data_IF_565511226232
#
_entry.id   IF_565511226232
#
_cell.length_a   1.000
_cell.length_b   1.000
_cell.length_c   1.000
_cell.angle_alpha   90.00
_cell.angle_beta   90.00
_cell.angle_gamma   90.00
#
_symmetry.space_group_name_H-M   'P 1'
#
loop_
_entity.id
_entity.type
_entity.pdbx_description
1 polymer ?
#
# COMPACT_ATOMS: atom_id res chain seq x y z
N UNK A 1 -48.41 33.52 -67.57
CA UNK A 1 -48.01 34.49 -65.91
C UNK A 1 -47.77 33.64 -64.69
N UNK A 2 -46.48 33.76 -64.25
CA UNK A 2 -46.29 33.37 -62.63
C UNK A 2 -46.77 31.89 -62.21
N UNK A 3 -46.00 30.53 -62.45
CA UNK A 3 -45.80 29.83 -61.32
C UNK A 3 -44.96 29.88 -60.31
N UNK A 4 -45.13 30.37 -59.01
CA UNK A 4 -44.12 30.97 -57.79
C UNK A 4 -43.75 29.18 -57.57
N UNK A 5 -42.95 28.38 -57.65
CA UNK A 5 -42.24 27.20 -57.36
C UNK A 5 -41.15 27.82 -55.89
N UNK A 6 -41.61 27.83 -54.44
CA UNK A 6 -40.73 28.16 -53.47
C UNK A 6 -40.27 27.24 -52.40
N UNK A 7 -39.25 26.86 -53.27
CA UNK A 7 -38.30 25.65 -52.33
C UNK A 7 -38.32 25.62 -50.82
N UNK A 8 -38.26 24.41 -50.58
CA UNK A 8 -37.22 23.99 -49.35
C UNK A 8 -36.72 24.92 -48.23
N UNK A 9 -37.54 25.56 -46.95
CA UNK A 9 -36.21 25.71 -46.13
C UNK A 9 -36.52 25.71 -44.75
N UNK A 10 -35.74 24.33 -44.37
CA UNK A 10 -35.28 24.31 -42.98
C UNK A 10 -36.58 23.83 -41.29
N UNK A 11 -37.10 23.01 -42.00
CA UNK A 11 -37.30 22.02 -40.81
C UNK A 11 -36.72 20.77 -39.67
N UNK A 12 -35.09 21.17 -39.88
CA UNK A 12 -33.80 20.14 -39.77
C UNK A 12 -33.15 20.35 -38.49
N UNK A 13 -33.72 20.85 -37.22
CA UNK A 13 -33.42 21.45 -36.05
C UNK A 13 -34.21 20.66 -34.91
N UNK A 14 -33.71 19.83 -34.21
CA UNK A 14 -33.98 18.87 -32.86
C UNK A 14 -33.67 17.89 -33.23
N UNK A 15 -32.88 17.14 -33.81
CA UNK A 15 -32.60 15.38 -33.18
C UNK A 15 -31.38 15.88 -33.13
N UNK A 16 -30.99 16.37 -31.39
CA UNK A 16 -30.11 16.22 -30.94
C UNK A 16 -29.82 14.81 -30.85
N UNK A 17 -28.77 13.59 -30.63
CA UNK A 17 -28.75 12.37 -29.89
C UNK A 17 -28.45 13.23 -28.45
N UNK A 18 -29.24 12.47 -27.85
CA UNK A 18 -29.25 12.50 -26.16
C UNK A 18 -27.73 11.67 -25.98
N UNK A 19 -26.89 12.32 -26.74
CA UNK A 19 -25.22 11.42 -26.14
C UNK A 19 -25.11 11.63 -24.75
N UNK A 20 -25.47 9.57 -24.69
CA UNK A 20 -25.16 9.68 -22.97
C UNK A 20 -23.81 9.96 -22.68
N UNK A 21 -24.12 10.90 -21.68
CA UNK A 21 -22.92 11.11 -20.82
C UNK A 21 -22.83 10.60 -20.04
N UNK A 22 -21.79 9.33 -20.55
CA UNK A 22 -21.16 8.31 -19.34
C UNK A 22 -20.42 9.13 -19.05
N UNK A 23 -21.13 9.37 -17.54
CA UNK A 23 -20.32 9.93 -16.47
C UNK A 23 -18.89 9.10 -16.21
N UNK A 24 -18.14 9.71 -16.31
CA UNK A 24 -17.01 9.33 -16.24
C UNK A 24 -16.35 9.35 -15.24
N UNK A 25 -16.69 7.89 -14.32
CA UNK A 25 -16.13 8.20 -12.84
C UNK A 25 -14.67 9.02 -12.65
N UNK A 26 -15.00 9.99 -11.83
CA UNK A 26 -13.41 10.72 -11.90
C UNK A 26 -12.77 9.43 -10.94
N UNK A 27 -11.52 9.41 -11.67
CA UNK A 27 -10.68 8.22 -10.88
C UNK A 27 -10.36 9.17 -9.55
N UNK A 28 -10.55 7.86 -8.23
CA UNK A 28 -10.44 8.41 -7.02
C UNK A 28 -9.06 8.51 -6.47
N UNK A 29 -8.92 10.05 -6.32
CA UNK A 29 -7.20 10.19 -6.29
C UNK A 29 -7.49 10.64 -4.58
N UNK A 30 -8.41 10.28 -3.76
CA UNK A 30 -8.37 9.80 -2.30
C UNK A 30 -6.60 9.33 -1.65
N UNK A 31 -6.35 10.61 -0.63
CA UNK A 31 -4.78 10.30 0.06
C UNK A 31 -5.20 9.48 1.49
N UNK A 32 -5.51 7.92 0.89
CA UNK A 32 -5.66 6.82 2.05
C UNK A 32 -4.10 6.17 2.03
N UNK A 33 -3.10 6.54 0.88
CA UNK A 33 -1.31 5.95 1.37
C UNK A 33 -0.54 6.92 1.70
N UNK A 34 0.67 6.47 2.19
CA UNK A 34 1.93 7.63 2.11
C UNK A 34 2.86 6.75 2.21
N UNK A 35 3.76 7.24 1.79
CA UNK A 35 5.48 6.23 1.58
C UNK A 35 6.30 7.28 2.50
N UNK A 36 6.73 6.38 3.30
CA UNK A 36 7.97 6.79 4.50
C UNK A 36 8.97 5.93 4.13
N UNK A 37 10.18 7.19 4.16
CA UNK A 37 11.59 6.53 4.17
C UNK A 37 12.17 6.35 5.28
N UNK A 38 14.08 6.05 5.34
CA UNK A 38 14.76 6.36 6.68
C UNK A 38 14.07 5.77 7.33
N UNK A 39 13.88 4.13 7.57
CA UNK A 39 13.38 3.10 9.40
C UNK A 39 14.65 3.35 9.49
N UNK A 40 16.15 2.76 8.60
CA UNK A 40 17.58 2.50 8.41
C UNK A 40 17.87 3.22 9.25
N UNK A 41 17.86 4.98 8.96
CA UNK A 41 18.68 5.70 10.08
C UNK A 41 18.45 6.06 11.42
N UNK A 42 17.13 5.46 12.13
CA UNK A 42 17.06 4.99 13.29
C UNK A 42 17.17 4.17 14.21
N UNK A 43 18.50 2.98 13.93
CA UNK A 43 18.88 2.33 14.62
C UNK A 43 17.39 0.64 13.91
N UNK A 44 17.06 0.98 12.86
CA UNK A 44 15.95 -0.02 12.80
C UNK A 44 16.16 -1.33 13.47
N UNK A 45 14.86 -1.24 14.95
CA UNK A 45 14.47 -2.12 15.69
C UNK A 45 13.41 -3.10 14.32
N UNK A 46 14.14 -4.44 14.16
CA UNK A 46 12.87 -5.66 13.63
C UNK A 46 11.67 -5.23 13.75
N UNK A 47 10.94 -5.79 13.38
CA UNK A 47 9.41 -5.71 14.07
C UNK A 47 9.24 -7.06 14.27
N UNK A 48 8.96 -7.58 15.37
CA UNK A 48 8.82 -8.69 15.82
C UNK A 48 7.02 -9.27 15.35
N UNK A 49 6.99 -10.83 14.84
CA UNK A 49 5.87 -10.76 14.48
C UNK A 49 4.57 -10.62 15.37
N UNK A 50 3.51 -10.12 14.86
CA UNK A 50 2.43 -9.81 15.41
C UNK A 50 1.79 -11.29 16.33
N UNK A 51 1.98 -12.57 15.72
CA UNK A 51 1.63 -13.70 16.20
C UNK A 51 2.77 -14.17 16.93
N UNK A 52 3.04 -15.15 17.77
CA UNK A 52 3.71 -16.05 18.34
C UNK A 52 3.56 -17.23 19.35
N UNK A 53 4.01 -18.00 19.26
CA UNK A 53 4.17 -19.51 20.29
C UNK A 53 4.88 -18.90 21.37
N UNK A 54 4.36 -18.64 22.33
CA UNK A 54 5.70 -18.47 23.84
C UNK A 54 6.12 -17.26 23.56
N UNK A 55 7.27 -17.38 23.51
CA UNK A 55 8.33 -15.89 23.42
C UNK A 55 8.76 -15.91 21.82
N UNK A 56 8.84 -16.68 20.87
CA UNK A 56 9.18 -17.33 19.76
C UNK A 56 8.27 -16.63 18.37
N UNK A 57 8.91 -15.83 17.81
CA UNK A 57 8.01 -15.41 16.45
C UNK A 57 7.43 -16.64 15.92
N UNK A 58 5.69 -16.07 14.96
CA UNK A 58 5.36 -16.97 14.42
C UNK A 58 5.31 -16.02 12.94
N UNK A 59 5.53 -16.36 11.98
CA UNK A 59 5.78 -15.61 10.61
C UNK A 59 4.48 -15.68 9.98
N UNK A 60 3.16 -15.61 10.13
CA UNK A 60 2.40 -16.37 10.05
C UNK A 60 1.75 -15.84 8.44
N UNK A 61 1.24 -16.26 7.55
CA UNK A 61 1.10 -16.28 5.65
C UNK A 61 0.29 -15.06 5.86
N UNK A 62 0.69 -14.46 4.60
CA UNK A 62 0.10 -13.03 4.45
C UNK A 62 -0.71 -13.07 3.72
N UNK A 63 -2.16 -13.27 3.97
CA UNK A 63 -3.26 -14.04 3.31
C UNK A 63 -3.57 -12.37 1.84
N UNK A 64 -3.60 -11.25 2.65
CA UNK A 64 -3.42 -10.42 1.40
C UNK A 64 -2.98 -9.00 2.04
N UNK A 65 -2.07 -8.14 0.67
CA UNK A 65 -1.29 -7.44 0.73
C UNK A 65 -1.54 -6.04 0.93
N UNK A 66 -0.96 -4.92 1.77
CA UNK A 66 -1.17 -3.41 1.18
C UNK A 66 -0.67 -3.26 -0.05
N UNK A 67 -1.81 -2.08 -0.24
CA UNK A 67 -2.50 -1.09 -1.55
C UNK A 67 -2.69 -2.09 -2.60
N UNK A 68 -3.09 -3.42 -2.24
CA UNK A 68 -3.65 -4.74 -3.17
C UNK A 68 -4.92 -4.26 -2.92
N UNK A 69 -6.04 -4.37 -4.42
CA UNK A 69 -7.02 -4.10 -4.90
C UNK A 69 -7.66 -5.38 -4.30
N UNK A 70 -8.99 -5.85 -3.78
CA UNK A 70 -9.57 -6.62 -2.96
C UNK A 70 -11.24 -6.72 -3.88
N UNK A 71 -11.43 -7.85 -4.25
CA UNK A 71 -12.95 -8.02 -4.34
C UNK A 71 -14.17 -7.57 -3.35
N UNK A 72 -13.67 -7.11 -1.68
CA UNK A 72 -14.56 -6.61 -0.76
C UNK A 72 -13.42 -6.31 0.17
N UNK A 73 -14.12 -5.45 1.50
CA UNK A 73 -13.83 -4.85 2.27
C UNK A 73 -12.44 -3.19 1.11
N UNK A 74 -11.94 -2.48 2.39
CA UNK A 74 -11.10 -1.91 1.85
C UNK A 74 -10.93 -1.70 0.90
N UNK A 75 -10.58 -1.10 -0.14
CA UNK A 75 -10.07 -1.09 -1.75
C UNK A 75 -9.42 0.00 -2.18
N UNK A 76 -8.20 -0.34 -2.71
CA UNK A 76 -6.82 -1.03 -2.13
C UNK A 76 -7.37 -1.65 -0.40
N UNK A 77 -6.53 -2.73 -0.53
CA UNK A 77 -6.36 -3.14 0.85
C UNK A 77 -5.56 -2.09 1.74
N UNK A 78 -5.64 -1.48 2.87
CA UNK A 78 -5.37 -0.88 3.48
C UNK A 78 -4.91 -1.13 4.99
N UNK A 79 -4.04 -2.47 4.60
CA UNK A 79 -3.30 -2.72 5.85
C UNK A 79 -2.52 -4.62 4.64
N UNK A 80 -2.51 -5.52 5.95
CA UNK A 80 -1.93 -6.25 5.62
C UNK A 80 -2.59 -7.81 6.68
N UNK A 81 -3.34 -8.40 5.79
CA UNK A 81 -4.02 -9.85 6.75
C UNK A 81 -3.05 -11.01 6.72
N UNK A 82 -3.00 -11.30 8.08
CA UNK A 82 -2.37 -12.22 8.28
C UNK A 82 -3.01 -13.23 8.67
N UNK A 83 -2.80 -14.81 8.20
CA UNK A 83 -3.91 -16.20 8.70
C UNK A 83 -3.75 -16.21 10.07
N UNK A 84 -4.45 -16.47 10.86
CA UNK A 84 -4.55 -17.05 12.23
C UNK A 84 -5.92 -17.54 12.84
N UNK A 85 -6.09 -18.47 13.21
CA UNK A 85 -7.04 -19.09 14.32
C UNK A 85 -7.38 -18.07 15.15
N UNK A 86 -8.94 -17.96 15.75
CA UNK A 86 -10.25 -17.75 16.31
C UNK A 86 -9.29 -17.77 17.69
N UNK A 87 -9.26 -17.01 18.68
CA UNK A 87 -8.22 -17.12 19.72
C UNK A 87 -7.02 -16.74 19.90
N UNK A 88 -6.20 -17.16 18.72
CA UNK A 88 -5.11 -16.70 18.58
C UNK A 88 -4.22 -15.54 19.53
N UNK A 89 -2.99 -15.44 20.09
CA UNK A 89 -3.04 -14.16 20.95
C UNK A 89 -2.55 -13.60 20.33
N UNK A 90 -2.52 -11.91 20.25
CA UNK A 90 -1.86 -11.06 19.49
C UNK A 90 -0.87 -10.19 20.36
N UNK A 91 -0.08 -9.94 19.67
CA UNK A 91 1.11 -9.19 20.21
C UNK A 91 1.35 -7.98 19.56
N UNK A 92 2.07 -7.24 19.84
CA UNK A 92 2.81 -5.80 19.44
C UNK A 92 3.83 -6.21 18.62
N UNK A 93 4.14 -5.53 17.51
CA UNK A 93 5.39 -5.58 17.19
C UNK A 93 6.92 -5.02 17.46
N UNK A 94 6.46 -3.71 18.82
CA UNK A 94 7.86 -3.47 19.19
C UNK A 94 6.61 -3.04 20.56
N UNK A 95 7.81 -2.40 21.57
CA UNK A 95 7.20 -1.99 22.42
C UNK A 95 6.23 -0.99 22.32
N UNK A 96 5.11 -0.61 23.25
CA UNK A 96 4.29 0.72 22.61
C UNK A 96 3.42 0.71 23.41
N UNK A 97 2.35 2.16 23.63
CA UNK A 97 1.72 2.50 24.56
C UNK A 97 0.14 2.71 23.44
N UNK A 98 -0.72 2.37 24.35
CA UNK A 98 -2.14 2.36 23.48
C UNK A 98 -2.71 3.48 23.53
N UNK A 99 -2.88 4.16 22.37
CA UNK A 99 -3.37 5.48 21.63
C UNK A 99 -5.07 5.39 21.21
N UNK A 100 -5.59 3.91 21.63
CA UNK A 100 -6.87 3.58 20.55
C UNK A 100 -6.99 2.58 20.85
N UNK A 101 -8.25 2.18 21.34
CA UNK A 101 -9.57 0.83 21.73
C UNK A 101 -10.33 1.17 21.22
N UNK A 102 -11.05 -0.34 20.23
CA UNK A 102 -11.91 -0.14 20.20
C UNK A 102 -12.37 -2.02 20.27
N UNK A 103 -13.15 -1.79 21.65
CA UNK A 103 -13.56 -3.15 22.36
C UNK A 103 -14.43 -3.77 21.57
N UNK A 104 -15.42 -3.35 20.79
CA UNK A 104 -16.37 -3.50 20.42
C UNK A 104 -16.07 -4.29 18.69
N UNK A 105 -16.12 -6.22 19.27
CA UNK A 105 -16.00 -7.13 18.39
C UNK A 105 -17.20 -7.24 17.35
N UNK A 106 -18.67 -6.63 17.50
CA UNK A 106 -19.55 -6.87 16.52
C UNK A 106 -19.07 -6.89 15.07
N UNK A 107 -19.37 -7.44 14.10
CA UNK A 107 -18.34 -7.50 12.78
C UNK A 107 -17.26 -7.39 13.14
N UNK A 108 -16.57 -7.87 13.51
CA UNK A 108 -14.89 -7.80 13.61
C UNK A 108 -14.03 -6.75 13.83
N UNK A 109 -14.94 -5.62 14.44
CA UNK A 109 -14.56 -4.12 14.72
C UNK A 109 -13.25 -3.84 15.45
N UNK A 110 -13.27 -4.98 16.02
CA UNK A 110 -12.70 -4.90 17.54
C UNK A 110 -10.96 -4.86 17.27
N UNK A 111 -10.58 -4.01 17.55
CA UNK A 111 -8.32 -3.35 17.22
C UNK A 111 -8.10 -1.88 18.55
N UNK A 112 -6.98 -2.52 18.57
CA UNK A 112 -5.85 -1.70 18.97
C UNK A 112 -4.73 -1.12 18.43
N UNK A 113 -4.57 0.37 18.50
CA UNK A 113 -3.60 0.87 17.94
C UNK A 113 -2.49 1.41 18.85
N UNK A 114 -1.06 1.06 19.01
CA UNK A 114 -0.16 1.69 19.74
C UNK A 114 0.57 2.27 18.83
N UNK A 115 1.20 3.61 19.94
CA UNK A 115 1.94 4.25 19.77
C UNK A 115 3.90 3.67 20.10
N UNK A 116 4.63 3.39 18.96
CA UNK A 116 5.96 2.33 19.35
C UNK A 116 6.75 3.33 19.84
N UNK A 117 8.10 2.82 20.55
CA UNK A 117 9.31 3.24 21.11
C UNK A 117 10.06 2.14 19.75
N UNK A 118 10.54 2.99 18.80
CA UNK A 118 10.76 2.22 17.78
C UNK A 118 12.60 2.05 17.90
N UNK A 119 13.41 2.46 19.10
CA UNK A 119 14.86 2.84 19.33
C UNK A 119 15.01 2.38 20.67
N UNK A 120 14.04 2.16 21.50
CA UNK A 120 14.48 1.81 22.65
C UNK A 120 14.59 2.42 23.90
N UNK A 121 14.79 3.97 23.96
CA UNK A 121 15.03 4.85 24.77
C UNK A 121 13.96 5.20 25.73
N UNK A 122 12.77 4.55 26.02
CA UNK A 122 11.44 4.11 26.69
C UNK A 122 10.47 5.66 26.10
N UNK A 123 11.01 6.37 25.21
CA UNK A 123 9.83 7.31 24.26
C UNK A 123 9.22 7.18 23.23
N UNK A 124 8.29 7.47 22.95
CA UNK A 124 6.96 7.01 22.00
C UNK A 124 7.30 7.17 20.71
N UNK A 125 7.88 7.22 20.01
CA UNK A 125 8.32 8.04 18.56
C UNK A 125 7.10 8.02 17.28
N UNK A 126 5.95 8.55 17.46
CA UNK A 126 4.87 8.67 16.54
C UNK A 126 4.37 7.67 15.65
N UNK A 127 5.16 6.01 16.22
CA UNK A 127 4.94 5.18 15.01
C UNK A 127 3.62 4.27 15.50
N UNK A 128 2.53 4.52 14.60
CA UNK A 128 1.56 3.99 14.93
C UNK A 128 1.21 3.06 14.35
N UNK A 129 1.11 1.73 14.59
CA UNK A 129 0.22 0.64 14.18
C UNK A 129 -1.01 0.19 14.67
N UNK A 130 -1.80 -0.32 14.08
CA UNK A 130 -3.18 -0.88 14.04
C UNK A 130 -3.38 -2.29 14.07
N UNK A 131 -4.12 -2.79 14.80
CA UNK A 131 -4.53 -4.57 14.77
C UNK A 131 -5.64 -4.27 15.06
N UNK A 132 -6.35 -4.89 13.88
CA UNK A 132 -7.76 -4.90 13.85
C UNK A 132 -8.12 -6.47 13.83
N UNK A 133 -9.31 -6.92 13.84
CA UNK A 133 -9.75 -7.95 13.94
C UNK A 133 -9.90 -8.73 15.29
N UNK A 134 -9.41 -8.32 16.31
CA UNK A 134 -9.28 -8.31 17.16
C UNK A 134 -10.46 -8.49 18.49
N UNK A 135 -9.98 -9.51 19.44
CA UNK A 135 -11.12 -9.13 20.91
C UNK A 135 -10.16 -8.06 22.05
N UNK A 136 -9.56 -7.04 21.77
CA UNK A 136 -8.70 -6.62 23.23
C UNK A 136 -9.09 -7.26 24.43
N UNK A 137 -10.57 -7.77 24.84
CA UNK A 137 -10.83 -8.47 25.89
C UNK A 137 -10.13 -9.68 26.55
N UNK A 138 -10.31 -10.38 25.48
CA UNK A 138 -9.62 -12.10 25.21
C UNK A 138 -9.21 -12.65 25.74
N UNK A 139 -7.74 -11.85 26.47
CA UNK A 139 -7.11 -11.98 28.04
C UNK A 139 -7.13 -11.74 29.17
N UNK A 140 -7.63 -10.59 29.34
CA UNK A 140 -7.93 -9.92 30.57
C UNK A 140 -9.58 -9.28 31.21
N UNK A 141 -9.78 -9.82 32.48
CA UNK A 141 -10.85 -9.02 33.06
C UNK A 141 -10.82 -7.70 33.14
N UNK A 142 -9.61 -7.37 33.06
CA UNK A 142 -9.55 -5.84 33.34
C UNK A 142 -9.79 -5.01 31.78
N UNK A 143 -10.11 -6.05 31.11
CA UNK A 143 -9.56 -4.90 29.12
C UNK A 143 -8.78 -4.33 29.39
N UNK A 144 -8.30 -3.84 28.22
CA UNK A 144 -7.01 -3.36 27.35
C UNK A 144 -7.54 -1.74 27.28
N UNK A 145 -7.39 -0.82 28.15
CA UNK A 145 -7.23 0.95 28.28
C UNK A 145 -6.30 1.55 27.14
N UNK A 146 -6.65 2.53 26.38
CA UNK A 146 -6.35 4.06 26.56
C UNK A 146 -4.99 3.97 27.32
N UNK A 147 -3.31 4.70 27.19
CA UNK A 147 -2.67 4.47 28.33
C UNK A 147 -1.60 3.76 28.24
N UNK A 148 -2.51 2.50 28.59
CA UNK A 148 -1.76 0.85 28.61
C UNK A 148 -0.43 0.56 27.79
N UNK A 149 1.24 0.61 28.22
CA UNK A 149 1.93 0.34 28.30
C UNK A 149 1.98 -1.37 27.79
N UNK A 150 2.83 -1.67 26.78
CA UNK A 150 2.93 -3.37 25.99
C UNK A 150 4.44 -3.60 25.85
N UNK A 151 4.89 -4.34 26.96
CA UNK A 151 6.34 -5.22 26.38
C UNK A 151 5.98 -6.14 24.68
N UNK A 152 6.98 -6.32 23.96
CA UNK A 152 6.60 -7.37 22.92
C UNK A 152 6.62 -8.52 23.22
N UNK A 153 6.31 -8.63 24.78
CA UNK A 153 5.92 -10.69 25.18
C UNK A 153 4.56 -10.20 25.82
N UNK A 154 3.77 -9.33 25.55
CA UNK A 154 2.65 -9.03 26.26
C UNK A 154 1.28 -8.78 25.54
N UNK A 155 0.29 -9.83 25.20
CA UNK A 155 -0.69 -9.85 24.57
C UNK A 155 -1.88 -8.98 24.73
N UNK A 156 -1.90 -8.42 23.26
CA UNK A 156 -2.86 -6.82 22.98
C UNK A 156 -4.34 -7.89 22.80
N UNK A 157 -4.61 -8.96 22.98
CA UNK A 157 -5.88 -9.78 22.81
C UNK A 157 -5.83 -10.67 21.88
N UNK A 158 -6.78 -11.14 21.73
CA UNK A 158 -6.87 -12.07 20.77
C UNK A 158 -7.49 -11.89 19.31
N UNK A 159 -7.56 -12.95 18.16
CA UNK A 159 -7.86 -12.99 17.04
C UNK A 159 -9.88 -13.33 17.91
N UNK A 160 -10.21 -12.18 17.20
CA UNK A 160 -11.75 -12.50 17.04
C UNK A 160 -12.20 -14.07 16.33
N UNK A 161 -13.67 -14.59 17.49
CA UNK A 161 -14.34 -15.29 17.27
C UNK A 161 -15.67 -14.94 16.58
N UNK A 162 -15.93 -13.84 16.05
CA UNK A 162 -17.64 -13.50 15.26
C UNK A 162 -16.89 -13.42 13.84
N UNK A 163 -17.82 -14.14 12.87
CA UNK A 163 -17.46 -14.88 12.01
C UNK A 163 -18.16 -14.04 10.37
N UNK A 164 -18.05 -12.71 10.40
CA UNK A 164 -18.18 -11.85 9.14
C UNK A 164 -17.46 -12.19 7.87
N UNK A 165 -15.87 -12.29 8.40
CA UNK A 165 -14.68 -13.08 7.51
C UNK A 165 -14.11 -14.71 8.29
N UNK A 166 -12.93 -15.10 7.45
CA UNK A 166 -12.28 -16.18 7.90
C UNK A 166 -11.82 -15.33 9.05
N UNK A 167 -11.14 -16.25 10.11
CA UNK A 167 -10.58 -15.56 11.09
C UNK A 167 -8.81 -15.12 10.55
N UNK A 168 -8.74 -13.55 10.98
CA UNK A 168 -7.52 -13.45 10.47
C UNK A 168 -6.69 -12.30 11.23
N UNK A 169 -5.59 -11.61 11.28
CA UNK A 169 -5.27 -10.23 11.80
C UNK A 169 -5.20 -9.33 11.13
N UNK A 170 -5.62 -8.40 10.67
CA UNK A 170 -5.61 -6.74 9.91
C UNK A 170 -4.77 -6.62 10.81
N UNK A 171 -3.31 -5.81 10.23
CA UNK A 171 -2.90 -4.70 10.71
C UNK A 171 -1.58 -3.93 9.72
N UNK A 172 -1.46 -2.80 9.95
CA UNK A 172 -1.07 -1.80 9.36
C UNK A 172 -0.35 -0.61 10.01
N UNK A 173 0.79 -0.07 9.24
CA UNK A 173 1.49 1.02 10.40
C UNK A 173 0.63 2.38 9.79
N UNK A 174 -0.13 3.07 10.94
CA UNK A 174 -1.05 4.39 10.51
C UNK A 174 -0.68 5.51 11.05
N UNK A 175 -1.34 6.89 11.31
CA UNK A 175 -1.09 8.44 11.82
C UNK A 175 -2.09 7.74 13.11
N UNK A 176 -2.09 9.00 13.61
CA UNK A 176 -2.47 9.17 15.03
C UNK A 176 -3.76 9.34 15.63
N UNK A 177 -4.79 9.30 14.01
CA UNK A 177 -5.97 9.41 13.84
C UNK A 177 -6.77 7.97 13.01
N UNK A 178 -5.66 7.83 12.36
CA UNK A 178 -5.77 5.96 11.77
C UNK A 178 -6.64 6.63 9.99
N UNK A 179 -6.16 7.69 9.49
CA UNK A 179 -6.63 8.09 8.41
C UNK A 179 -5.85 7.60 7.03
N UNK A 180 -4.66 7.50 7.73
CA UNK A 180 -3.33 6.98 6.46
C UNK A 180 -2.60 5.96 6.53
N UNK A 181 -2.63 5.11 5.52
CA UNK A 181 -1.74 3.87 5.12
C UNK A 181 0.10 3.92 5.04
N UNK A 182 0.66 3.40 6.22
CA UNK A 182 2.51 3.54 5.61
C UNK A 182 2.45 1.87 5.06
N UNK A 183 3.49 1.87 4.19
CA UNK A 183 3.94 0.90 4.41
C UNK A 183 4.51 -0.14 5.44
N UNK A 184 4.56 -1.44 5.67
CA UNK A 184 5.50 -2.36 6.68
C UNK A 184 6.46 -2.86 6.62
N UNK A 185 7.27 -2.90 5.09
CA UNK A 185 8.06 -3.24 4.68
C UNK A 185 9.34 -2.99 5.31
N UNK A 186 9.47 -1.10 5.94
CA UNK A 186 10.54 -1.23 6.48
C UNK A 186 10.58 -1.94 8.30
N UNK A 187 9.65 -2.58 8.54
CA UNK A 187 9.89 -3.18 10.03
C UNK A 187 10.50 -5.01 9.36
N UNK A 188 10.07 -4.88 8.27
CA UNK A 188 10.28 -6.94 8.26
C UNK A 188 11.48 -6.86 7.06
N UNK A 189 12.68 -5.50 6.62
CA UNK A 189 13.92 -6.30 5.40
C UNK A 189 14.30 -7.33 5.89
N UNK A 190 14.38 -7.99 7.53
CA UNK A 190 15.39 -8.75 7.81
C UNK A 190 14.70 -10.44 8.03
N UNK A 191 12.74 -10.45 7.26
CA UNK A 191 12.40 -11.69 7.80
C UNK A 191 12.16 -12.29 6.03
N UNK A 192 13.01 -13.29 5.95
CA UNK A 192 12.76 -14.03 4.89
C UNK A 192 11.48 -14.34 4.67
N UNK A 193 11.02 -15.11 5.41
CA UNK A 193 9.49 -16.16 5.28
C UNK A 193 8.97 -14.84 4.86
N UNK A 194 8.94 -13.22 5.09
CA UNK A 194 8.12 -12.56 4.22
C UNK A 194 8.35 -11.72 3.21
N UNK A 195 9.13 -12.66 2.37
CA UNK A 195 10.56 -11.85 1.61
C UNK A 195 10.65 -10.35 1.65
N UNK A 196 11.61 -10.47 2.70
CA UNK A 196 12.09 -9.22 3.55
C UNK A 196 11.31 -8.14 3.46
N UNK A 197 10.01 -8.58 4.02
CA UNK A 197 8.60 -7.99 4.11
C UNK A 197 7.83 -7.15 3.21
N UNK A 198 8.34 -8.38 1.92
CA UNK A 198 7.70 -7.45 0.44
C UNK A 198 6.63 -8.44 0.55
N UNK A 199 6.21 -9.41 1.62
CA UNK A 199 4.78 -10.07 1.31
C UNK A 199 3.67 -9.02 1.80
N UNK A 200 3.99 -7.82 2.77
CA UNK A 200 3.14 -7.02 3.25
C UNK A 200 2.98 -6.10 2.73
N UNK A 201 3.71 -5.58 1.21
CA UNK A 201 2.74 -4.29 0.44
C UNK A 201 3.03 -4.96 -1.00
N UNK A 202 1.91 -4.48 -1.52
CA UNK A 202 2.28 -4.27 -3.09
C UNK A 202 3.57 -3.93 -4.08
N UNK A 203 3.98 -2.92 -3.54
CA UNK A 203 5.42 -2.15 -4.06
C UNK A 203 6.53 -2.21 -3.16
N UNK A 204 7.08 -2.48 -2.38
CA UNK A 204 8.06 -2.75 -1.70
C UNK A 204 9.42 -1.85 -2.11
N UNK A 205 10.66 -2.19 -1.38
CA UNK A 205 12.22 -1.68 -1.83
C UNK A 205 12.32 -0.24 -2.09
N UNK A 206 13.20 0.10 -1.43
CA UNK A 206 13.88 1.42 -1.95
C UNK A 206 15.37 1.44 -2.47
N UNK A 207 15.51 0.53 -2.60
CA UNK A 207 17.61 0.50 -2.03
C UNK A 207 17.81 0.66 -3.64
N UNK A 208 18.87 1.56 -3.53
CA UNK A 208 19.48 2.49 -4.96
C UNK A 208 21.03 2.23 -4.80
N UNK A 209 21.43 1.33 -5.44
CA UNK A 209 23.05 0.96 -5.60
C UNK A 209 23.49 1.90 -6.73
N UNK A 210 24.35 2.71 -6.73
CA UNK A 210 25.08 3.59 -7.87
C UNK A 210 23.67 3.76 -8.62
N UNK A 211 23.23 4.23 -9.93
CA UNK A 211 22.03 4.45 -10.81
C UNK A 211 21.08 3.46 -10.51
N UNK A 212 21.32 2.39 -9.94
CA UNK A 212 20.16 1.36 -10.42
C UNK A 212 19.55 1.30 -9.33
N UNK A 213 17.97 1.20 -9.28
CA UNK A 213 17.02 1.28 -8.13
C UNK A 213 16.42 -0.17 -7.89
N UNK A 214 16.07 -0.89 -6.88
CA UNK A 214 16.05 -2.01 -6.89
C UNK A 214 14.16 -1.77 -5.97
N UNK A 215 13.24 -2.41 -6.90
CA UNK A 215 12.02 -2.60 -6.21
C UNK A 215 11.70 -3.71 -6.47
N UNK A 216 10.92 -4.49 -5.34
CA UNK A 216 9.21 -5.74 -5.51
C UNK A 216 8.31 -5.04 -5.95
N UNK A 217 7.41 -5.97 -6.57
CA UNK A 217 6.02 -6.04 -6.91
C UNK A 217 5.33 -6.57 -7.75
N UNK A 218 4.39 -7.05 -6.90
CA UNK A 218 3.59 -8.37 -7.06
C UNK A 218 2.44 -8.52 -6.52
N UNK A 219 1.48 -9.30 -6.67
CA UNK A 219 0.20 -9.44 -5.92
C UNK A 219 -0.24 -10.82 -5.44
N UNK A 220 -0.63 -10.72 -4.31
CA UNK A 220 -1.21 -12.10 -4.00
C UNK A 220 -2.61 -12.55 -4.31
N UNK A 221 -3.33 -13.75 -4.06
CA UNK A 221 -4.65 -13.79 -4.20
C UNK A 221 -5.10 -13.37 -2.48
N UNK A 222 -6.14 -13.37 -2.80
CA UNK A 222 -7.20 -13.11 -1.00
C UNK A 222 -6.54 -14.17 -0.21
N UNK A 223 -5.88 -15.12 -0.67
CA UNK A 223 -5.76 -16.20 0.12
C UNK A 223 -3.97 -16.44 0.01
N UNK A 224 -3.19 -15.67 -0.34
CA UNK A 224 -1.46 -15.89 -0.60
C UNK A 224 -1.37 -16.87 -1.27
N UNK A 225 -2.25 -18.10 -1.60
CA UNK A 225 -1.95 -19.05 -2.44
C UNK A 225 -0.99 -19.10 -3.50
N UNK A 226 -1.86 -17.99 -4.61
CA UNK A 226 -1.33 -17.54 -5.93
C UNK A 226 -0.20 -16.41 -5.83
N UNK A 227 0.58 -16.20 -6.08
CA UNK A 227 1.66 -14.95 -6.31
C UNK A 227 1.52 -14.81 -7.56
N UNK A 228 1.64 -13.46 -7.94
CA UNK A 228 1.39 -12.72 -9.83
C UNK A 228 2.34 -11.64 -9.91
N UNK A 229 3.25 -11.77 -10.22
CA UNK A 229 3.98 -11.32 -10.85
C UNK A 229 3.85 -9.88 -11.49
N UNK A 230 3.69 -8.24 -10.96
CA UNK A 230 3.28 -7.64 -12.08
C UNK A 230 3.53 -7.84 -13.65
N UNK A 231 2.72 -6.98 -14.47
CA UNK A 231 2.78 -7.85 -16.47
C UNK A 231 3.50 -6.35 -16.35
N UNK A 232 4.09 -5.68 -15.75
CA UNK A 232 5.10 -4.56 -16.26
C UNK A 232 5.28 -3.44 -15.04
N UNK A 233 6.35 -2.81 -15.11
CA UNK A 233 6.36 -1.35 -14.25
C UNK A 233 6.47 -0.75 -15.82
N UNK A 234 6.44 0.84 -15.17
CA UNK A 234 6.47 1.96 -16.14
C UNK A 234 7.48 2.77 -15.66
N UNK A 235 8.33 3.63 -16.00
CA UNK A 235 8.97 4.96 -15.23
C UNK A 235 8.53 6.46 -16.07
N UNK A 236 8.06 6.97 -15.11
CA UNK A 236 7.53 8.72 -15.40
C UNK A 236 8.84 9.32 -14.84
N UNK A 237 9.42 9.96 -15.43
CA UNK A 237 10.72 11.00 -15.06
C UNK A 237 10.47 12.44 -15.71
N UNK A 238 11.22 13.19 -14.75
CA UNK A 238 11.41 14.64 -15.36
C UNK A 238 12.72 14.96 -14.92
N UNK A 239 13.78 15.68 -15.89
CA UNK A 239 15.45 16.01 -15.27
C UNK A 239 15.24 17.56 -14.90
N UNK A 240 15.25 17.74 -13.99
CA UNK A 240 15.67 19.01 -13.29
C UNK A 240 14.19 19.40 -12.98
N UNK A 241 14.11 20.44 -12.20
CA UNK A 241 12.65 21.09 -11.71
C UNK A 241 12.08 21.35 -12.09
N UNK A 242 12.69 22.35 -13.11
CA UNK A 242 11.65 22.83 -14.81
C UNK A 242 11.53 21.85 -15.52
N UNK A 243 11.82 20.50 -15.23
CA UNK A 243 12.03 19.88 -16.58
C UNK A 243 10.64 19.11 -16.80
N UNK A 244 10.27 18.74 -17.82
CA UNK A 244 8.87 18.30 -17.84
C UNK A 244 9.06 16.70 -17.88
N UNK A 245 7.73 16.54 -17.31
CA UNK A 245 7.42 14.84 -17.47
C UNK A 245 7.50 14.09 -18.90
N UNK A 246 7.89 13.13 -18.46
CA UNK A 246 8.06 11.73 -19.75
C UNK A 246 7.64 10.43 -18.95
N UNK A 247 7.40 9.76 -19.95
CA UNK A 247 7.55 7.81 -19.91
C UNK A 247 8.92 7.67 -20.58
N UNK A 248 9.68 6.61 -19.72
CA UNK A 248 10.84 5.79 -19.85
C UNK A 248 10.53 5.34 -21.03
N UNK A 249 10.96 4.91 -22.60
CA UNK A 249 11.00 4.38 -23.32
C UNK A 249 11.49 2.80 -22.89
N UNK A 250 12.54 2.21 -22.05
CA UNK A 250 13.38 1.40 -21.41
C UNK A 250 12.76 0.38 -21.54
N UNK A 251 12.82 -0.87 -21.72
CA UNK A 251 11.80 -1.75 -20.74
C UNK A 251 12.47 -2.14 -19.67
N UNK A 252 11.93 -2.33 -18.52
CA UNK A 252 12.39 -3.11 -17.62
C UNK A 252 12.01 -4.80 -17.20
N UNK A 253 12.56 -5.34 -16.71
CA UNK A 253 12.41 -6.56 -16.56
C UNK A 253 12.61 -7.03 -14.64
N UNK A 254 12.01 -8.65 -14.72
CA UNK A 254 12.68 -9.18 -13.44
C UNK A 254 13.78 -9.32 -13.46
N UNK A 255 14.80 -8.78 -12.79
CA UNK A 255 15.91 -9.17 -12.48
C UNK A 255 15.91 -10.68 -11.21
N UNK A 256 15.25 -10.84 -10.56
CA UNK A 256 15.16 -11.68 -9.53
C UNK A 256 13.79 -12.42 -9.40
N UNK A 257 13.27 -13.54 -10.27
CA UNK A 257 11.83 -13.59 -10.10
C UNK A 257 11.65 -14.36 -8.83
N UNK A 258 12.40 -14.77 -8.06
CA UNK A 258 11.95 -15.59 -6.77
C UNK A 258 11.84 -14.52 -5.98
N UNK A 259 11.95 -13.50 -6.00
CA UNK A 259 11.73 -11.94 -4.92
C UNK A 259 10.99 -11.29 -5.51
N UNK A 260 10.49 -11.51 -7.37
CA UNK A 260 9.82 -10.61 -7.82
C UNK A 260 10.28 -8.83 -8.00
N UNK A 261 11.35 -8.74 -7.89
CA UNK A 261 12.72 -7.76 -7.89
C UNK A 261 13.04 -7.29 -9.25
N UNK A 262 12.55 -6.33 -8.91
CA UNK A 262 12.47 -5.36 -10.88
C UNK A 262 13.96 -4.30 -10.66
N UNK A 263 14.65 -4.61 -11.19
CA UNK A 263 16.16 -3.66 -11.58
C UNK A 263 15.52 -2.33 -12.76
N UNK A 264 16.22 -1.09 -12.14
CA UNK A 264 16.04 0.08 -12.74
C UNK A 264 17.11 0.57 -13.09
N UNK A 265 17.66 0.67 -14.14
CA UNK A 265 18.84 1.78 -14.19
C UNK A 265 18.36 3.34 -14.58
N UNK A 266 18.48 4.22 -13.50
CA UNK A 266 17.78 5.65 -13.89
C UNK A 266 18.53 6.55 -14.70
N UNK A 267 19.89 6.59 -14.87
CA UNK A 267 20.71 6.87 -16.11
C UNK A 267 19.98 6.73 -16.98
N UNK A 268 20.54 5.14 -17.51
CA UNK A 268 20.08 4.65 -18.72
C UNK A 268 18.66 4.95 -19.49
N UNK A 269 17.61 4.57 -18.36
CA UNK A 269 16.43 4.77 -18.53
C UNK A 269 15.69 6.16 -18.81
N UNK A 270 16.53 7.40 -18.08
CA UNK A 270 16.31 8.92 -18.04
C UNK A 270 16.99 9.19 -19.72
N UNK A 271 18.01 9.07 -19.44
CA UNK A 271 19.14 9.69 -20.43
C UNK A 271 20.09 10.85 -19.95
N UNK A 272 19.50 10.71 -18.19
CA UNK A 272 20.45 11.89 -17.74
C UNK A 272 21.79 11.73 -17.54
N UNK A 273 22.74 13.04 -17.27
CA UNK A 273 24.16 12.71 -16.95
C UNK A 273 24.33 12.52 -16.06
N UNK A 274 25.90 12.28 -15.32
CA UNK A 274 26.26 12.32 -13.96
C UNK A 274 26.30 13.71 -13.49
N UNK A 275 25.35 14.27 -11.86
CA UNK A 275 25.14 15.41 -11.53
C UNK A 275 23.56 15.48 -11.60
N UNK A 276 23.03 15.31 -12.68
CA UNK A 276 21.91 15.54 -13.37
C UNK A 276 20.97 15.13 -11.72
N UNK A 277 19.55 16.25 -11.35
CA UNK A 277 18.83 15.56 -10.42
C UNK A 277 17.87 15.13 -11.45
N UNK A 278 17.27 13.93 -11.48
CA UNK A 278 16.20 13.15 -11.57
C UNK A 278 14.87 13.67 -10.47
N UNK A 279 13.49 13.31 -10.75
CA UNK A 279 12.44 13.50 -10.05
C UNK A 279 11.47 12.29 -10.73
N UNK A 280 11.13 11.47 -10.60
CA UNK A 280 10.68 9.88 -10.78
C UNK A 280 9.37 8.94 -10.00
N UNK A 281 8.54 8.59 -10.24
CA UNK A 281 7.44 7.90 -9.92
C UNK A 281 7.62 6.38 -11.07
N UNK A 282 6.96 5.42 -10.31
CA UNK A 282 6.97 4.28 -10.89
C UNK A 282 5.42 3.96 -10.64
N UNK A 283 4.81 3.02 -11.70
CA UNK A 283 3.83 2.38 -12.12
C UNK A 283 3.68 0.84 -12.11
N UNK A 284 2.96 0.54 -11.31
CA UNK A 284 3.23 -1.46 -11.23
C UNK A 284 1.72 -1.43 -11.96
N UNK A 285 1.48 -2.44 -12.60
CA UNK A 285 0.59 -2.58 -13.54
C UNK A 285 0.05 -4.40 -12.89
N UNK A 286 -1.19 -4.66 -12.56
CA UNK A 286 -2.02 -5.57 -11.70
C UNK A 286 -2.50 -6.64 -12.38
N UNK A 287 -2.39 -6.32 -14.08
CA UNK A 287 -3.17 -7.10 -14.96
C UNK A 287 -3.02 -8.87 -15.17
N UNK A 288 -2.26 -9.43 -14.41
CA UNK A 288 -1.63 -11.13 -14.01
C UNK A 288 -2.73 -11.94 -13.18
N UNK A 289 -3.41 -10.85 -11.90
CA UNK A 289 -4.09 -11.86 -10.99
C UNK A 289 -5.68 -11.83 -11.34
N UNK A 290 -5.50 -12.61 -11.10
CA UNK A 290 -7.30 -12.96 -11.94
C UNK A 290 -8.27 -12.61 -10.96
N UNK A 291 -8.10 -12.59 -9.80
CA UNK A 291 -8.99 -12.03 -8.58
C UNK A 291 -9.18 -10.72 -8.77
N UNK A 292 -8.62 -10.18 -9.41
CA UNK A 292 -8.45 -8.66 -10.07
C UNK A 292 -10.32 -8.45 -10.90
N UNK A 293 -10.82 -7.76 -10.23
CA UNK A 293 -12.32 -7.70 -10.83
C UNK A 293 -13.09 -6.25 -11.63
N UNK A 294 -11.45 -5.55 -11.33
CA UNK A 294 -12.26 -3.74 -11.11
C UNK A 294 -11.54 -2.73 -12.34
N UNK A 295 -11.35 -1.88 -12.58
CA UNK A 295 -11.39 -0.35 -12.99
C UNK A 295 -9.75 -0.02 -12.96
N UNK A 296 -8.86 -0.69 -12.05
CA UNK A 296 -7.67 0.00 -11.01
C UNK A 296 -6.57 -1.20 -11.02
N UNK A 297 -5.96 -1.19 -12.09
CA UNK A 297 -5.39 -1.69 -12.65
C UNK A 297 -3.83 -1.54 -12.66
N UNK A 298 -3.85 0.03 -11.53
CA UNK A 298 -2.38 0.04 -11.59
C UNK A 298 -1.80 0.57 -9.91
N UNK A 299 -0.73 -0.04 -9.16
CA UNK A 299 -0.13 0.74 -7.97
C UNK A 299 1.14 1.73 -8.45
N UNK A 300 1.31 2.52 -7.70
CA UNK A 300 2.24 3.48 -7.22
C UNK A 300 3.29 3.56 -6.40
N UNK A 301 4.68 3.61 -6.90
CA UNK A 301 5.61 3.96 -6.19
C UNK A 301 6.56 5.15 -6.53
N UNK A 302 6.37 6.51 -5.51
CA UNK A 302 5.56 6.03 -4.24
C UNK A 302 4.25 6.01 -3.73
N UNK A 303 4.13 5.36 -2.93
CA UNK A 303 2.19 5.47 -2.72
C UNK A 303 1.66 6.67 -2.37
N UNK A 304 0.53 7.07 -2.86
CA UNK A 304 0.00 8.03 -2.25
C UNK A 304 -1.77 7.96 -2.26
N UNK A 305 -1.95 7.82 -3.89
CA UNK A 305 -3.44 7.41 -4.17
C UNK A 305 -4.08 6.16 -4.01
N UNK A 306 -5.32 6.46 -3.58
CA UNK A 306 -6.27 5.06 -3.35
C UNK A 306 -6.54 4.07 -4.71
N UNK A 307 -6.87 5.35 -5.61
CA UNK A 307 -7.14 4.23 -6.92
C UNK A 307 -6.31 5.39 -7.52
N UNK A 308 -5.55 5.29 -8.62
CA UNK A 308 -4.87 5.97 -9.49
C UNK A 308 -4.56 5.84 -10.57
N UNK A 309 -5.14 6.70 -11.63
CA UNK A 309 -4.50 6.08 -13.05
C UNK A 309 -3.67 6.67 -13.46
N UNK A 310 -2.78 5.79 -14.44
CA UNK A 310 -1.49 5.95 -15.17
C UNK A 310 -1.41 6.59 -16.71
N UNK A 311 -1.37 7.64 -16.87
CA UNK A 311 -0.23 8.51 -16.40
C UNK A 311 -0.84 10.01 -15.73
N UNK A 312 -0.28 10.01 -14.31
CA UNK A 312 -0.33 10.95 -13.50
C UNK A 312 -0.38 12.50 -14.13
N UNK A 313 -1.54 13.83 -14.10
CA UNK A 313 -0.80 14.82 -14.83
C UNK A 313 0.51 15.39 -13.52
N UNK A 314 0.93 16.52 -14.37
CA UNK A 314 2.31 16.96 -13.76
C UNK A 314 2.00 17.50 -12.41
N UNK A 315 0.23 18.25 -11.99
CA UNK A 315 0.23 18.38 -10.64
C UNK A 315 0.77 16.98 -9.65
N UNK A 316 0.31 16.04 -10.27
CA UNK A 316 -0.19 14.92 -9.41
C UNK A 316 1.20 14.58 -9.06
N UNK A 317 1.76 14.40 -10.22
CA UNK A 317 3.34 13.61 -10.16
C UNK A 317 4.10 14.03 -9.12
N UNK A 318 3.97 15.52 -9.48
CA UNK A 318 5.07 16.76 -8.65
C UNK A 318 4.50 16.80 -6.66
N UNK A 319 3.75 15.38 -6.41
CA UNK A 319 3.21 15.81 -5.49
C UNK A 319 3.67 14.20 -4.66
N UNK A 320 4.24 12.91 -5.41
CA UNK A 320 4.13 12.11 -4.74
C UNK A 320 5.92 11.48 -5.35
N UNK A 321 6.53 11.80 -6.21
CA UNK A 321 7.62 12.18 -6.53
C UNK A 321 9.26 11.56 -5.69
N UNK A 322 9.62 10.74 -6.38
CA UNK A 322 11.02 10.69 -5.72
C UNK A 322 12.17 11.69 -6.25
N UNK A 323 13.45 12.16 -5.92
CA UNK A 323 14.40 12.52 -6.55
C UNK A 323 15.53 11.79 -6.34
N UNK A 324 16.63 12.02 -7.28
CA UNK A 324 18.03 11.14 -7.14
C UNK A 324 18.77 12.23 -8.15
N UNK A 325 20.23 12.01 -7.66
CA UNK A 325 21.40 12.50 -8.36
C UNK A 325 22.00 11.66 -8.61
N UNK A 326 21.89 11.74 -10.32
CA UNK A 326 22.70 10.20 -11.14
C UNK A 326 24.15 10.58 -10.87
N UNK A 327 25.03 9.14 -10.55
CA UNK A 327 26.17 9.08 -10.59
C UNK A 327 26.73 8.69 -11.76
#
# INVERSE_FOLDING_TARGET
MKKIIVSLFLLSLLATPFVKIDNAKAADYDRVFAEVYGLSSYGSTNGRSPIRSGSSDVWARVNSKTNQPRSSGTNPHQGADLQASAGTLVYPILPGKVVAVQHNTSSQLGSVTLNHDIDGDGIYDNYYVRYLHIDPNGNSTTGISVGDTFSVNQSIGTIDTYKVYPPHLHFHRTNSISSLTYKLYGFYRSVSTWNFGSHLDFISGDAIVTNTLYINAYAATDNSTNIYDVSKIELYYKVGWSGSWAKSTTPFTISTPSYHRWKIDLKSATGAASGDFIYYYLVAYRSTDPTFSGSYKTGFWPQYYEHPTAPLTSSRANTIYRSFIIE
#
